data_IF_796805676725
#
_entry.id   IF_796805676725
#
_cell.length_a   1.000
_cell.length_b   1.000
_cell.length_c   1.000
_cell.angle_alpha   90.00
_cell.angle_beta   90.00
_cell.angle_gamma   90.00
#
_symmetry.space_group_name_H-M   'P 1'
#
loop_
_entity.id
_entity.type
_entity.pdbx_description
1 polymer ?
#
# COMPACT_ATOMS: atom_id res chain seq x y z
N UNK A 1 14.68 -7.04 11.59
CA UNK A 1 13.66 -6.44 11.35
C UNK A 1 14.55 -4.83 10.52
N UNK A 2 16.42 -5.29 10.60
CA UNK A 2 16.62 -4.37 9.11
C UNK A 2 16.29 -4.62 8.19
N UNK A 3 16.05 -5.54 7.45
CA UNK A 3 15.61 -5.84 5.84
C UNK A 3 14.22 -5.15 5.76
N UNK A 4 13.57 -5.36 6.84
CA UNK A 4 11.87 -4.92 6.50
C UNK A 4 12.03 -3.27 6.39
N UNK A 5 13.12 -2.17 6.97
CA UNK A 5 13.30 -1.01 6.94
C UNK A 5 13.76 -0.67 5.81
N UNK A 6 14.68 -1.48 5.34
CA UNK A 6 14.63 -0.80 3.74
C UNK A 6 13.96 -0.71 2.62
N UNK A 7 13.09 -1.82 2.53
CA UNK A 7 11.86 -2.06 1.97
C UNK A 7 11.21 -0.86 1.94
N UNK A 8 10.52 -0.44 3.57
CA UNK A 8 9.99 0.14 4.03
C UNK A 8 10.10 2.21 3.32
N UNK A 9 11.70 2.07 3.81
CA UNK A 9 12.00 3.17 2.87
C UNK A 9 12.25 3.20 1.38
N UNK A 10 11.94 2.55 0.98
CA UNK A 10 12.08 2.39 -0.59
C UNK A 10 10.53 2.44 -0.80
N UNK A 11 9.97 2.27 -0.08
CA UNK A 11 8.23 2.35 -0.44
C UNK A 11 8.05 3.58 -0.45
N UNK A 12 8.22 4.64 1.02
CA UNK A 12 8.08 5.77 1.21
C UNK A 12 8.73 6.69 0.45
N UNK A 13 10.26 6.12 -0.38
CA UNK A 13 10.51 7.12 -1.29
C UNK A 13 9.87 7.21 -2.69
N UNK A 14 9.17 6.52 -2.97
CA UNK A 14 8.39 6.21 -4.43
C UNK A 14 6.86 7.10 -4.20
N UNK A 15 6.47 7.09 -2.88
CA UNK A 15 4.93 7.40 -2.41
C UNK A 15 5.73 9.01 -2.31
N UNK A 16 6.89 9.87 -1.88
CA UNK A 16 7.00 10.93 -2.19
C UNK A 16 7.58 11.42 -3.71
N UNK A 17 8.28 10.79 -4.56
CA UNK A 17 8.14 10.98 -5.59
C UNK A 17 6.92 11.39 -6.44
N UNK A 18 6.15 10.26 -6.16
CA UNK A 18 4.44 10.11 -7.32
C UNK A 18 3.57 11.29 -6.22
N UNK A 19 3.91 11.60 -5.47
CA UNK A 19 3.07 13.03 -4.54
C UNK A 19 3.56 14.39 -5.13
N UNK A 20 5.34 14.40 -5.13
CA UNK A 20 5.69 15.31 -5.94
C UNK A 20 5.16 15.51 -7.32
N UNK A 21 5.37 14.80 -8.13
CA UNK A 21 4.63 14.70 -9.43
C UNK A 21 3.22 14.67 -9.39
N UNK A 22 2.84 14.90 -8.36
CA UNK A 22 0.84 14.73 -8.41
C UNK A 22 0.90 15.64 -7.81
N UNK A 23 1.73 16.52 -7.01
CA UNK A 23 1.30 17.86 -6.51
C UNK A 23 1.83 18.72 -7.69
N UNK A 24 2.51 18.53 -8.43
CA UNK A 24 3.01 20.26 -9.63
C UNK A 24 1.37 19.66 -10.76
N UNK A 25 1.17 18.41 -10.78
CA UNK A 25 0.60 18.12 -11.54
C UNK A 25 -0.74 18.86 -11.42
N UNK A 26 -1.45 18.43 -10.33
CA UNK A 26 -3.27 18.98 -9.68
C UNK A 26 -2.98 19.72 -8.66
N UNK A 27 -2.18 20.69 -8.01
CA UNK A 27 -2.24 21.90 -6.72
C UNK A 27 -3.59 22.25 -7.87
N UNK A 28 -4.31 22.96 -6.61
CA UNK A 28 -5.55 23.66 -6.61
C UNK A 28 -6.94 23.08 -7.93
N UNK A 29 -6.39 22.34 -8.09
CA UNK A 29 -7.72 21.99 -9.18
C UNK A 29 -8.95 21.23 -8.77
N UNK A 30 -8.70 20.75 -7.35
CA UNK A 30 -10.02 20.10 -6.53
C UNK A 30 -10.78 20.76 -5.96
N UNK A 31 -11.02 21.75 -6.23
CA UNK A 31 -11.10 22.97 -5.01
C UNK A 31 -12.33 23.57 -5.82
N UNK A 32 -12.79 23.41 -7.38
CA UNK A 32 -13.88 24.00 -8.31
C UNK A 32 -14.95 23.09 -8.23
N UNK A 33 -16.35 23.44 -7.62
CA UNK A 33 -17.60 22.41 -7.95
C UNK A 33 -18.64 23.94 -8.09
N UNK A 34 -19.64 22.80 -8.55
CA UNK A 34 -20.93 23.33 -9.23
C UNK A 34 -21.82 24.09 -8.23
N UNK A 35 -21.85 25.23 -8.01
CA UNK A 35 -23.07 25.98 -6.85
C UNK A 35 -24.37 26.67 -7.56
N UNK A 36 -25.50 26.55 -7.25
CA UNK A 36 -26.39 26.74 -7.81
C UNK A 36 -26.52 28.22 -7.27
N UNK A 37 -27.05 28.90 -9.17
CA UNK A 37 -26.98 30.54 -9.36
C UNK A 37 -28.47 31.68 -8.14
N UNK A 38 -28.86 30.07 -7.83
CA UNK A 38 -30.31 30.93 -6.93
C UNK A 38 -30.10 30.93 -5.65
N UNK A 39 -28.99 30.25 -5.02
CA UNK A 39 -28.23 30.20 -3.76
C UNK A 39 -27.10 29.74 -4.08
N UNK A 40 -25.99 30.38 -3.82
CA UNK A 40 -24.80 30.15 -4.01
C UNK A 40 -24.39 29.38 -2.54
N UNK A 41 -24.68 29.07 -1.43
CA UNK A 41 -24.15 28.38 -0.54
C UNK A 41 -24.98 26.86 -1.09
N UNK A 42 -25.64 26.51 -1.68
CA UNK A 42 -25.83 25.06 -2.23
C UNK A 42 -25.03 24.37 -3.26
N UNK A 43 -24.41 23.62 -2.74
CA UNK A 43 -23.84 22.45 -3.78
C UNK A 43 -24.47 21.40 -4.96
N UNK A 44 -24.31 22.12 -6.03
CA UNK A 44 -25.74 20.92 -6.78
C UNK A 44 -24.74 19.62 -7.25
N UNK A 45 -25.34 18.62 -6.78
CA UNK A 45 -25.10 17.25 -7.17
C UNK A 45 -25.19 16.80 -8.31
N UNK A 46 -25.02 16.14 -9.20
CA UNK A 46 -24.77 15.19 -10.23
C UNK A 46 -25.55 14.03 -9.81
N UNK A 47 -24.70 13.15 -8.81
CA UNK A 47 -24.91 12.11 -7.93
C UNK A 47 -25.00 11.90 -6.59
N UNK A 48 -24.41 10.81 -6.03
CA UNK A 48 -24.50 10.53 -4.55
C UNK A 48 -23.44 11.55 -3.82
N UNK A 49 -21.86 12.02 -4.58
CA UNK A 49 -21.02 13.37 -4.29
C UNK A 49 -20.75 13.96 -4.97
N UNK A 50 -20.74 15.42 -4.37
CA UNK A 50 -19.82 16.29 -5.14
C UNK A 50 -18.66 16.19 -5.88
N UNK A 51 -19.01 16.33 -7.54
CA UNK A 51 -18.11 16.31 -8.26
C UNK A 51 -17.22 17.66 -8.42
N UNK A 52 -15.76 17.61 -8.91
CA UNK A 52 -14.84 18.88 -9.27
C UNK A 52 -15.48 19.24 -10.62
N UNK A 53 -15.57 21.12 -10.84
CA UNK A 53 -15.64 20.89 -12.30
C UNK A 53 -14.81 21.74 -12.45
N UNK A 54 -14.70 21.89 -14.43
CA UNK A 54 -13.61 22.49 -15.01
C UNK A 54 -14.30 24.10 -15.69
N UNK A 55 -15.25 24.24 -15.97
CA UNK A 55 -15.96 25.48 -16.46
C UNK A 55 -17.26 25.67 -16.78
N UNK A 56 -17.99 26.41 -16.88
CA UNK A 56 -19.51 26.91 -16.78
C UNK A 56 -19.79 26.37 -18.39
N UNK A 57 -18.83 26.66 -19.51
CA UNK A 57 -19.20 26.36 -21.04
C UNK A 57 -18.52 25.11 -21.63
N UNK A 58 -19.26 24.89 -22.35
CA UNK A 58 -18.72 23.56 -22.76
C UNK A 58 -17.55 23.73 -23.84
N UNK A 59 -17.45 24.83 -24.45
CA UNK A 59 -16.52 25.17 -25.28
C UNK A 59 -15.28 25.77 -24.63
N UNK A 60 -15.55 26.37 -23.32
CA UNK A 60 -14.23 26.54 -22.46
C UNK A 60 -13.65 25.58 -22.53
N UNK A 61 -14.16 24.32 -21.73
CA UNK A 61 -13.64 23.21 -20.98
C UNK A 61 -12.66 22.07 -21.73
N UNK A 62 -11.91 21.40 -21.02
CA UNK A 62 -11.09 20.13 -21.91
C UNK A 62 -11.78 19.43 -22.26
N UNK A 63 -11.64 18.32 -23.12
CA UNK A 63 -12.24 17.26 -23.85
C UNK A 63 -12.92 16.26 -22.62
N UNK A 64 -14.00 15.90 -21.88
CA UNK A 64 -14.12 14.87 -20.66
C UNK A 64 -13.61 15.06 -19.28
N UNK A 65 -13.92 16.67 -19.55
CA UNK A 65 -14.05 17.13 -18.05
C UNK A 65 -15.09 17.20 -18.13
N UNK A 66 -15.80 18.06 -16.80
CA UNK A 66 -17.10 17.85 -16.14
C UNK A 66 -17.59 19.74 -16.15
N UNK A 67 -18.77 20.06 -16.51
CA UNK A 67 -19.22 21.15 -16.82
C UNK A 67 -21.06 21.64 -16.23
N UNK A 68 -20.61 22.46 -15.57
CA UNK A 68 -21.90 22.51 -14.94
C UNK A 68 -22.97 23.20 -16.23
N UNK A 69 -24.16 22.62 -15.83
CA UNK A 69 -24.88 23.60 -16.21
C UNK A 69 -24.99 24.91 -16.33
N UNK A 70 -24.87 25.78 -17.08
CA UNK A 70 -24.88 27.11 -17.11
C UNK A 70 -26.20 28.03 -16.54
N UNK A 71 -27.71 27.49 -16.87
CA UNK A 71 -28.90 28.01 -16.66
C UNK A 71 -28.90 27.68 -14.79
N UNK A 72 -28.66 26.59 -14.48
CA UNK A 72 -28.98 25.86 -13.44
C UNK A 72 -27.52 26.33 -12.39
N UNK A 73 -26.37 25.86 -12.62
CA UNK A 73 -25.30 26.58 -11.80
C UNK A 73 -23.86 26.63 -12.20
N UNK A 74 -23.18 27.14 -11.35
CA UNK A 74 -22.13 27.97 -11.93
C UNK A 74 -20.73 27.02 -11.36
N UNK A 75 -19.56 27.15 -11.85
CA UNK A 75 -18.33 26.51 -11.44
C UNK A 75 -17.53 27.03 -10.57
N UNK A 76 -17.43 27.14 -9.23
CA UNK A 76 -16.80 28.01 -8.44
C UNK A 76 -15.50 26.95 -7.42
N UNK A 77 -14.64 27.80 -6.77
CA UNK A 77 -13.70 27.69 -6.42
C UNK A 77 -13.58 27.46 -5.10
N UNK A 78 -14.85 27.91 -4.47
CA UNK A 78 -15.15 27.44 -3.25
C UNK A 78 -15.27 26.55 -2.48
N UNK A 79 -15.44 25.52 -3.02
CA UNK A 79 -14.94 24.38 -2.28
C UNK A 79 -13.94 23.58 -1.28
N UNK A 80 -14.16 22.96 -0.55
CA UNK A 80 -13.01 22.51 0.70
C UNK A 80 -11.90 21.13 0.00
N UNK A 81 -12.71 20.39 -1.41
CA UNK A 81 -12.82 19.57 -1.65
C UNK A 81 -13.22 17.93 -2.09
N UNK A 82 -12.59 16.74 -2.41
CA UNK A 82 -13.38 15.82 -2.11
C UNK A 82 -12.92 15.29 -0.85
N UNK A 83 -14.08 14.32 -0.08
CA UNK A 83 -13.68 13.78 1.16
C UNK A 83 -13.38 14.71 2.11
N UNK A 84 -14.57 16.06 2.31
CA UNK A 84 -13.83 17.10 3.21
C UNK A 84 -12.52 17.41 2.84
N UNK A 85 -12.24 17.70 1.96
CA UNK A 85 -10.38 17.71 1.99
C UNK A 85 -9.44 17.25 1.92
N UNK A 86 -9.80 15.93 2.60
CA UNK A 86 -8.52 15.37 3.02
C UNK A 86 -7.71 14.87 1.46
N UNK A 87 -8.82 14.66 0.32
CA UNK A 87 -8.16 13.66 -0.70
C UNK A 87 -7.60 15.31 -1.66
N UNK A 88 -6.63 15.51 -1.63
CA UNK A 88 -6.37 16.96 -2.20
C UNK A 88 -4.81 17.02 -2.65
N UNK A 89 -4.13 17.29 -3.27
CA UNK A 89 -2.61 17.67 -4.35
C UNK A 89 -2.30 18.73 -3.59
N UNK A 90 -2.31 19.92 -2.75
CA UNK A 90 -2.54 20.97 -2.55
C UNK A 90 -0.78 21.25 -2.05
N UNK A 91 -1.01 19.87 -0.64
CA UNK A 91 -0.06 19.66 0.46
C UNK A 91 0.81 18.64 0.14
N UNK A 92 2.12 18.48 0.58
CA UNK A 92 2.81 17.48 -0.23
C UNK A 92 2.61 16.29 1.40
N UNK A 93 1.88 16.51 2.17
CA UNK A 93 1.35 15.32 3.34
C UNK A 93 0.20 15.20 2.60
N UNK A 94 -0.93 15.71 2.38
CA UNK A 94 -2.04 15.37 1.41
C UNK A 94 -1.81 14.36 0.45
N UNK A 95 -1.34 14.96 -0.69
CA UNK A 95 -0.66 14.33 -1.63
C UNK A 95 -0.09 13.06 -1.59
N UNK A 96 0.87 13.06 -0.21
CA UNK A 96 1.50 11.39 -0.14
C UNK A 96 0.26 10.77 0.35
N UNK A 97 -0.76 11.19 1.16
CA UNK A 97 -2.18 10.31 1.98
C UNK A 97 -2.84 9.54 0.50
N UNK A 98 -3.19 10.70 -0.49
CA UNK A 98 -3.98 10.42 -1.78
C UNK A 98 -3.24 9.58 -2.82
N UNK A 99 -2.01 9.37 -2.79
CA UNK A 99 -1.00 8.52 -3.28
C UNK A 99 -0.69 6.72 -2.58
N UNK A 100 -0.70 7.27 -1.51
CA UNK A 100 -0.77 5.94 -0.76
C UNK A 100 -2.09 5.32 -1.03
N UNK A 101 -3.22 5.87 -0.78
CA UNK A 101 -4.47 5.10 -1.13
C UNK A 101 -5.06 5.28 -2.67
N UNK A 102 -4.51 5.24 -3.69
CA UNK A 102 -4.27 5.17 -4.58
C UNK A 102 -3.19 3.57 -4.69
N UNK A 103 -2.29 3.54 -4.22
CA UNK A 103 -1.16 2.49 -4.09
C UNK A 103 -1.67 1.42 -3.53
N UNK A 104 -3.03 1.46 -2.39
CA UNK A 104 -3.03 0.22 -1.70
C UNK A 104 -4.40 -0.41 -2.70
N UNK A 105 -4.73 0.56 -3.66
CA UNK A 105 -5.92 0.02 -4.97
C UNK A 105 -7.32 -0.06 -4.50
N UNK A 106 -7.44 1.31 -3.76
CA UNK A 106 -8.87 1.49 -2.73
C UNK A 106 -9.14 3.08 -3.19
N UNK A 107 -10.12 2.64 -4.07
CA UNK A 107 -11.45 4.56 -4.26
C UNK A 107 -9.73 4.93 -5.15
N UNK A 108 -8.97 4.58 -5.67
CA UNK A 108 -8.25 4.99 -6.48
C UNK A 108 -8.42 5.46 -8.18
N UNK A 109 -10.02 5.05 -8.77
CA UNK A 109 -10.52 5.16 -9.47
C UNK A 109 -11.39 6.28 -9.54
N UNK A 110 -11.92 6.65 -8.03
CA UNK A 110 -12.75 8.21 -7.61
C UNK A 110 -12.08 9.15 -7.84
N UNK A 111 -10.63 8.51 -7.46
CA UNK A 111 -9.47 9.63 -7.38
C UNK A 111 -9.24 10.25 -8.66
N UNK A 112 -9.40 9.20 -9.87
CA UNK A 112 -8.85 9.60 -11.87
C UNK A 112 -10.18 10.19 -11.78
N UNK A 113 -11.05 9.91 -11.43
CA UNK A 113 -12.23 10.88 -12.38
C UNK A 113 -12.44 12.06 -11.81
N UNK A 114 -12.42 12.50 -10.29
CA UNK A 114 -12.26 13.87 -10.08
C UNK A 114 -11.05 14.59 -10.88
N UNK A 115 -10.05 13.77 -10.72
CA UNK A 115 -9.21 14.82 -12.05
C UNK A 115 -9.19 14.76 -13.27
N UNK A 116 -9.94 13.59 -13.60
CA UNK A 116 -10.53 13.84 -14.96
C UNK A 116 -11.51 15.38 -15.38
N UNK A 117 -12.63 14.81 -14.57
CA UNK A 117 -13.50 15.90 -13.96
C UNK A 117 -13.06 17.33 -14.02
N UNK A 118 -12.26 17.74 -12.98
CA UNK A 118 -11.47 18.87 -13.11
C UNK A 118 -10.60 19.49 -14.26
N UNK A 119 -10.00 18.72 -14.60
CA UNK A 119 -8.71 18.79 -15.84
C UNK A 119 -9.08 18.35 -16.73
N UNK A 120 -9.54 17.50 -17.43
CA UNK A 120 -9.83 16.78 -18.86
C UNK A 120 -8.80 14.98 -18.93
N UNK A 121 -9.62 14.27 -19.52
CA UNK A 121 -9.14 12.73 -19.61
C UNK A 121 -8.03 12.96 -20.25
N UNK A 122 -7.37 13.86 -20.97
CA UNK A 122 -6.51 13.80 -21.83
C UNK A 122 -4.86 13.42 -21.46
N UNK A 123 -4.22 13.87 -20.38
CA UNK A 123 -3.17 13.55 -19.57
C UNK A 123 -3.54 12.83 -19.40
N UNK A 124 -4.25 12.50 -18.35
CA UNK A 124 -4.32 12.37 -17.14
C UNK A 124 -4.02 10.94 -16.42
N UNK A 125 -4.20 9.56 -17.90
CA UNK A 125 -3.94 8.57 -17.92
C UNK A 125 -2.29 8.30 -17.76
N UNK A 126 -1.55 9.35 -18.23
CA UNK A 126 -0.23 9.12 -17.79
C UNK A 126 0.31 8.95 -16.79
N UNK A 127 -0.19 9.92 -15.34
CA UNK A 127 0.29 9.68 -14.39
C UNK A 127 -0.33 8.34 -12.87
N UNK A 128 -1.94 8.15 -13.67
CA UNK A 128 -2.14 7.28 -13.10
C UNK A 128 -1.88 6.00 -13.49
N UNK A 129 -1.48 5.65 -14.93
CA UNK A 129 -1.41 4.12 -15.02
C UNK A 129 0.35 3.92 -14.37
N UNK A 130 1.35 4.70 -14.57
CA UNK A 130 2.46 4.16 -14.00
C UNK A 130 2.14 4.03 -12.24
N UNK A 131 1.32 4.77 -11.80
CA UNK A 131 0.95 5.10 -10.55
C UNK A 131 0.51 3.63 -10.05
N UNK A 132 -0.24 3.32 -10.88
CA UNK A 132 -0.97 1.85 -9.94
C UNK A 132 0.19 0.37 -10.34
N UNK A 133 0.83 0.67 -11.84
CA UNK A 133 1.50 -0.02 -12.60
C UNK A 133 2.74 -0.63 -11.37
N UNK A 134 3.25 0.68 -11.34
CA UNK A 134 4.67 1.00 -10.32
C UNK A 134 5.03 0.78 -9.29
N UNK A 135 3.84 1.51 -8.88
CA UNK A 135 3.28 2.02 -7.42
C UNK A 135 2.64 0.84 -6.60
N UNK A 136 1.16 0.16 -7.62
CA UNK A 136 1.07 -0.61 -6.16
C UNK A 136 0.90 -2.23 -7.07
N UNK A 137 1.26 -2.64 -8.10
CA UNK A 137 1.35 -4.28 -8.28
C UNK A 137 3.04 -4.74 -8.01
N UNK A 138 4.01 -3.59 -8.05
CA UNK A 138 5.33 -3.80 -7.79
C UNK A 138 5.71 -3.80 -6.69
N UNK A 139 5.28 -2.51 -5.53
CA UNK A 139 5.62 -2.48 -4.58
C UNK A 139 4.75 -3.48 -3.78
N UNK A 140 3.20 -3.87 -3.82
CA UNK A 140 2.69 -5.21 -2.78
C UNK A 140 3.58 -6.20 -2.94
N UNK A 141 4.21 -6.60 -4.16
CA UNK A 141 4.82 -8.19 -4.89
C UNK A 141 5.92 -7.93 -3.90
N UNK A 142 6.77 -6.73 -3.95
CA UNK A 142 7.54 -6.63 -3.11
C UNK A 142 7.92 -6.68 -1.73
N UNK A 143 6.87 -6.02 -0.97
CA UNK A 143 6.12 -6.46 0.56
C UNK A 143 6.29 -8.02 0.96
N UNK A 144 5.37 -8.57 -0.21
CA UNK A 144 4.73 -10.02 -0.11
C UNK A 144 6.39 -11.05 0.22
N UNK A 145 7.07 -10.17 -1.21
CA UNK A 145 8.44 -11.25 -1.38
C UNK A 145 9.24 -11.26 -0.18
N UNK A 146 9.33 -9.94 0.32
CA UNK A 146 10.05 -9.90 1.64
C UNK A 146 9.44 -10.75 2.92
N UNK A 147 8.16 -10.61 2.99
CA UNK A 147 7.53 -10.90 4.08
C UNK A 147 7.50 -13.00 4.15
N UNK A 148 7.67 -13.32 2.84
CA UNK A 148 7.76 -14.74 2.56
C UNK A 148 9.22 -15.23 2.77
N UNK A 149 10.30 -14.31 2.23
CA UNK A 149 11.86 -14.55 2.11
C UNK A 149 12.18 -14.49 4.45
N UNK A 150 11.62 -13.25 4.71
CA UNK A 150 11.71 -13.32 6.19
C UNK A 150 11.09 -14.35 7.10
N UNK A 151 9.89 -15.10 6.72
CA UNK A 151 9.36 -16.55 7.49
C UNK A 151 10.20 -17.45 7.00
N UNK A 152 10.32 -17.37 5.69
CA UNK A 152 11.05 -18.67 5.52
C UNK A 152 12.49 -18.66 6.11
N UNK A 153 12.99 -18.11 6.34
CA UNK A 153 14.58 -17.66 7.03
C UNK A 153 14.20 -17.92 8.55
N UNK A 154 13.12 -17.24 8.91
CA UNK A 154 12.89 -17.68 10.96
C UNK A 154 12.40 -19.24 10.87
N UNK A 155 11.68 -19.72 9.45
CA UNK A 155 11.55 -21.25 9.62
C UNK A 155 12.76 -21.98 9.94
N UNK A 156 13.36 -22.00 8.89
CA UNK A 156 14.88 -22.76 8.76
C UNK A 156 15.65 -22.79 10.26
N UNK A 157 15.25 -21.30 10.64
CA UNK A 157 16.18 -21.02 12.19
C UNK A 157 15.24 -22.10 13.17
N UNK A 158 14.45 -22.02 13.17
CA UNK A 158 13.39 -22.48 14.13
C UNK A 158 13.54 -24.48 13.80
N UNK A 159 13.60 -24.65 12.77
CA UNK A 159 13.70 -26.14 12.32
C UNK A 159 15.45 -26.38 12.58
N UNK A 160 15.78 -25.87 12.22
CA UNK A 160 17.68 -26.07 12.74
C UNK A 160 17.66 -26.36 14.19
N UNK A 161 16.76 -25.44 14.90
CA UNK A 161 17.18 -25.77 16.77
C UNK A 161 16.46 -26.75 16.95
N UNK A 162 15.03 -27.53 15.87
CA UNK A 162 14.61 -28.27 16.81
C UNK A 162 15.35 -29.61 16.16
N UNK A 163 15.96 -29.54 15.05
CA UNK A 163 16.88 -30.50 14.52
C UNK A 163 18.08 -31.18 15.49
N UNK A 164 18.54 -29.86 15.89
CA UNK A 164 19.92 -30.11 16.95
C UNK A 164 19.47 -30.44 18.36
N UNK A 165 18.16 -30.25 18.81
CA UNK A 165 17.77 -30.72 20.21
C UNK A 165 17.65 -32.38 19.90
N UNK A 166 16.80 -32.80 18.44
CA UNK A 166 16.66 -33.98 18.38
C UNK A 166 18.04 -34.43 18.00
N UNK A 167 19.06 -34.66 17.64
CA UNK A 167 20.06 -35.31 17.46
C UNK A 167 21.00 -34.80 18.89
N UNK A 168 20.79 -33.94 19.89
CA UNK A 168 21.44 -34.15 21.28
C UNK A 168 20.51 -34.81 21.85
N UNK A 169 19.47 -35.16 21.83
CA UNK A 169 18.54 -35.69 22.75
C UNK A 169 19.44 -37.14 21.99
N UNK A 170 19.63 -37.36 20.92
CA UNK A 170 19.82 -39.18 20.50
C UNK A 170 20.87 -39.26 20.61
N UNK A 171 21.73 -38.91 20.50
CA UNK A 171 23.45 -38.48 20.79
C UNK A 171 23.60 -38.84 22.28
N UNK A 172 22.77 -38.23 23.10
CA UNK A 172 22.94 -38.42 24.72
C UNK A 172 22.60 -39.74 25.08
N UNK A 173 21.23 -40.07 24.34
CA UNK A 173 20.61 -41.31 24.87
C UNK A 173 21.75 -42.99 24.03
N UNK A 174 22.04 -42.77 22.87
CA UNK A 174 22.97 -43.51 22.60
C UNK A 174 23.87 -43.97 23.16
N UNK A 175 24.80 -42.55 24.15
CA UNK A 175 26.08 -42.72 24.53
C UNK A 175 25.80 -43.45 25.89
N UNK A 176 24.80 -42.81 26.93
CA UNK A 176 24.39 -43.41 28.31
C UNK A 176 23.99 -44.85 28.17
N UNK A 177 22.78 -45.18 26.70
CA UNK A 177 22.45 -47.04 26.60
C UNK A 177 23.90 -47.36 26.53
N UNK A 178 24.54 -47.39 25.59
CA UNK A 178 26.28 -48.40 25.39
C UNK A 178 27.06 -48.23 26.74
N UNK A 179 27.11 -47.07 27.81
CA UNK A 179 27.75 -47.05 28.92
C UNK A 179 27.48 -48.09 29.73
N UNK A 180 25.79 -47.92 29.62
CA UNK A 180 24.81 -49.24 30.61
C UNK A 180 25.18 -50.59 30.33
N UNK A 181 25.48 -50.49 29.02
CA UNK A 181 25.35 -52.11 28.11
C UNK A 181 26.92 -52.63 28.65
N UNK A 182 27.81 -51.87 28.45
CA UNK A 182 28.88 -52.25 28.98
C UNK A 182 29.30 -52.72 30.52
N UNK A 183 28.92 -51.94 31.54
CA UNK A 183 28.75 -52.13 32.73
C UNK A 183 28.13 -53.35 32.92
N UNK A 184 26.86 -53.70 32.44
CA UNK A 184 26.19 -55.01 32.76
C UNK A 184 26.85 -56.25 32.24
N UNK A 185 27.17 -55.88 30.87
CA UNK A 185 28.13 -57.13 30.17
C UNK A 185 29.61 -57.50 31.41
N UNK A 186 30.24 -56.51 31.54
CA UNK A 186 31.47 -56.88 32.50
C UNK A 186 31.02 -57.33 33.94
N UNK A 187 29.55 -56.96 34.15
CA UNK A 187 29.58 -57.66 35.49
C UNK A 187 29.59 -58.66 35.75
N UNK A 188 28.17 -58.92 34.42
CA UNK A 188 28.18 -60.65 34.06
C UNK A 188 29.08 -61.75 34.06
N UNK A 189 29.97 -60.89 33.55
CA UNK A 189 31.76 -61.91 33.03
C UNK A 189 32.28 -61.82 34.06
N UNK A 190 31.92 -60.98 35.38
CA UNK A 190 32.82 -61.35 36.74
C UNK A 190 31.82 -62.28 37.48
N UNK A 191 30.61 -62.20 37.74
CA UNK A 191 29.74 -63.36 37.80
C UNK A 191 30.41 -64.54 37.38
N UNK A 192 30.49 -64.85 36.42
CA UNK A 192 30.74 -66.41 35.70
C UNK A 192 32.29 -66.85 36.16
N UNK A 193 33.22 -66.05 36.09
CA UNK A 193 34.55 -66.25 36.45
C UNK A 193 34.67 -66.84 37.78
N UNK A 194 33.57 -66.62 38.56
CA UNK A 194 34.13 -67.29 40.11
C UNK A 194 32.81 -68.43 40.65
N UNK A 195 32.14 -69.07 39.50
CA UNK A 195 31.72 -69.98 39.68
C UNK A 195 32.26 -71.24 38.42
#
# INVERSE_FOLDING_TARGET
MAPLLQIGLLVLFAIVIFAIIGLEFYSGTLHKTCYSIKDISVIIKEGEMPSPCSADNKNDAPPGSHVCDANVSTCMDHWEGPNSGITSFDNIGFAMLTVFQCITMEGWTAILYWTNDAIGNRYNWIYFIPLIILGSFFMLNLVLGVLSGEFSNERARVERRAAYRKAKSKRLFTTAFSSYLKWITQAGLQLTDVA
#
